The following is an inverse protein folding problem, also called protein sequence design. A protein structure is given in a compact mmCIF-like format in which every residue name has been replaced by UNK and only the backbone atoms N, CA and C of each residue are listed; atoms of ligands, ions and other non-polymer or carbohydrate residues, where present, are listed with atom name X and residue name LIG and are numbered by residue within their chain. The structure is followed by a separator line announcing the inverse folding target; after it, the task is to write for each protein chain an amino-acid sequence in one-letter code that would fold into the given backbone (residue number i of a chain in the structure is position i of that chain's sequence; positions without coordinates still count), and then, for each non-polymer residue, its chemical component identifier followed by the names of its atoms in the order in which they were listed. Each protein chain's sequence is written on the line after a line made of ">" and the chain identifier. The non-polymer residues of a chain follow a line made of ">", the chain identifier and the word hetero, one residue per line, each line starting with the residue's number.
data_IF_350398471430
#
_entry.id   IF_350398471430
#
_cell.length_a   1.000
_cell.length_b   1.000
_cell.length_c   1.000
_cell.angle_alpha   90.00
_cell.angle_beta   90.00
_cell.angle_gamma   90.00
#
_symmetry.space_group_name_H-M   'P 1'
#
loop_
_entity.id
_entity.type
_entity.pdbx_description
1 polymer ?
#
# COMPACT_ATOMS: atom_id res chain seq x y z
N UNK A 1 14.22 -7.96 9.58
CA UNK A 1 13.43 -6.72 9.91
C UNK A 1 12.19 -6.88 10.26
N UNK A 2 11.72 -5.59 11.12
CA UNK A 2 10.43 -5.90 11.53
C UNK A 2 9.37 -4.57 12.24
N UNK A 3 8.32 -4.60 12.60
CA UNK A 3 7.73 -3.62 13.17
C UNK A 3 7.26 -3.77 14.77
N UNK A 4 7.55 -2.55 15.13
CA UNK A 4 7.09 -2.80 16.46
C UNK A 4 5.98 -2.04 16.64
N UNK A 5 4.50 -2.10 17.54
CA UNK A 5 3.18 -1.18 17.45
C UNK A 5 2.91 -1.81 18.93
N UNK A 6 3.06 -0.86 19.59
CA UNK A 6 2.38 -1.20 21.56
C UNK A 6 2.72 -2.43 21.72
N UNK A 7 4.00 -2.77 21.49
CA UNK A 7 4.74 -3.83 22.02
C UNK A 7 4.67 -5.28 21.12
N UNK A 8 3.96 -4.97 19.99
CA UNK A 8 3.60 -6.42 19.44
C UNK A 8 4.77 -6.06 18.27
N UNK A 9 5.32 -7.27 18.09
CA UNK A 9 6.24 -7.13 16.84
C UNK A 9 6.14 -7.78 15.45
N UNK A 10 6.05 -7.29 14.53
CA UNK A 10 5.41 -7.16 13.25
C UNK A 10 6.31 -7.72 12.16
N UNK A 11 7.25 -9.39 11.95
CA UNK A 11 7.75 -9.45 11.05
C UNK A 11 7.74 -8.94 9.65
N UNK A 12 8.98 -8.42 8.84
CA UNK A 12 8.73 -8.00 7.90
C UNK A 12 9.95 -8.39 7.07
N UNK A 13 10.06 -8.27 5.22
CA UNK A 13 11.34 -9.05 4.69
C UNK A 13 12.31 -7.57 4.94
N UNK A 14 13.42 -8.06 3.66
CA UNK A 14 14.56 -7.18 4.00
C UNK A 14 14.17 -5.33 3.46
N UNK A 15 13.21 -5.59 1.92
CA UNK A 15 12.34 -4.44 2.04
C UNK A 15 11.46 -3.96 2.57
N UNK A 16 11.11 -4.87 3.89
CA UNK A 16 10.07 -3.64 4.94
C UNK A 16 8.20 -4.20 4.54
N UNK A 17 8.22 -5.11 3.46
CA UNK A 17 7.13 -5.48 3.57
C UNK A 17 6.64 -6.98 4.34
N UNK A 18 5.99 -6.82 5.15
CA UNK A 18 5.33 -7.55 6.52
C UNK A 18 5.04 -8.73 5.84
N UNK A 19 5.30 -10.02 6.48
CA UNK A 19 5.56 -11.24 6.12
C UNK A 19 4.06 -12.25 6.33
N UNK A 20 3.14 -11.37 7.15
CA UNK A 20 1.71 -12.17 7.83
C UNK A 20 0.61 -10.78 7.17
N UNK A 21 0.66 -10.93 6.50
CA UNK A 21 -0.64 -10.24 5.56
C UNK A 21 -1.79 -10.15 6.69
N UNK A 22 -2.53 -11.13 7.48
CA UNK A 22 -3.42 -11.30 8.49
C UNK A 22 -3.00 -10.90 9.67
N UNK A 23 -1.71 -9.80 10.36
CA UNK A 23 -1.36 -9.07 11.09
C UNK A 23 -1.80 -7.72 10.95
N UNK A 24 -2.12 -7.22 9.68
CA UNK A 24 -1.55 -5.99 9.76
C UNK A 24 -3.21 -5.07 10.46
N UNK A 25 -3.01 -4.14 10.27
CA UNK A 25 -4.17 -3.20 11.39
C UNK A 25 -3.43 -1.51 10.81
N UNK A 26 -4.40 -0.64 10.83
CA UNK A 26 -4.16 0.74 10.86
C UNK A 26 -3.67 1.45 11.75
N UNK A 27 -2.96 1.03 12.63
CA UNK A 27 -2.04 0.85 13.51
C UNK A 27 -0.40 0.86 13.19
N UNK A 28 -0.37 -0.01 12.37
CA UNK A 28 1.09 -0.65 11.83
C UNK A 28 1.20 0.03 10.53
N UNK A 29 -0.19 0.37 9.63
CA UNK A 29 -0.11 1.26 8.52
C UNK A 29 0.78 2.52 8.90
N UNK A 30 0.24 3.35 9.78
CA UNK A 30 0.57 4.85 9.98
C UNK A 30 2.39 4.39 10.61
N UNK A 31 2.81 3.24 11.07
CA UNK A 31 4.00 3.29 10.91
C UNK A 31 4.89 3.36 9.93
N UNK A 32 4.57 2.58 9.03
CA UNK A 32 5.08 2.16 7.82
C UNK A 32 5.29 3.46 7.45
N UNK A 33 4.08 3.84 7.32
CA UNK A 33 3.69 5.19 6.24
C UNK A 33 5.30 6.55 6.99
N UNK A 34 4.69 6.52 8.23
CA UNK A 34 5.87 7.68 8.42
C UNK A 34 7.31 6.91 8.47
N UNK A 35 7.34 5.91 8.45
CA UNK A 35 9.03 5.07 8.12
C UNK A 35 9.38 5.39 6.50
N UNK A 36 8.31 5.40 5.77
CA UNK A 36 8.07 5.85 4.07
C UNK A 36 8.16 7.48 3.73
N UNK A 37 7.85 8.44 5.03
CA UNK A 37 7.51 9.29 4.84
C UNK A 37 6.70 10.08 4.01
N UNK A 38 5.47 9.06 4.25
CA UNK A 38 4.31 9.54 3.90
C UNK A 38 3.01 9.64 4.87
N UNK A 39 2.42 11.14 4.54
CA UNK A 39 1.26 11.64 5.17
C UNK A 39 0.17 10.81 5.40
N UNK A 40 -0.42 10.15 6.08
CA UNK A 40 -1.90 9.27 5.73
C UNK A 40 -2.64 10.15 5.52
N UNK A 41 -2.79 11.09 4.52
CA UNK A 41 -4.35 11.82 4.15
C UNK A 41 -5.50 10.58 4.31
N UNK A 42 -6.92 11.45 4.09
CA UNK A 42 -8.04 10.54 3.22
C UNK A 42 -7.88 9.97 2.24
N UNK A 43 -7.40 10.77 1.56
CA UNK A 43 -6.90 9.92 -0.31
C UNK A 43 -5.97 8.98 -0.05
N UNK A 44 -5.29 9.52 0.93
CA UNK A 44 -4.15 7.78 0.82
C UNK A 44 -4.53 6.77 1.25
N UNK A 45 -5.34 7.08 2.17
CA UNK A 45 -6.00 5.81 3.12
C UNK A 45 -7.44 4.97 2.04
N UNK A 46 -7.35 5.88 1.33
CA UNK A 46 -8.44 5.22 0.28
C UNK A 46 -7.81 4.71 -0.76
N UNK A 47 -6.62 4.61 -1.04
CA UNK A 47 -5.92 4.01 -1.70
C UNK A 47 -5.66 2.54 -1.22
N UNK A 48 -5.20 2.86 0.19
CA UNK A 48 -4.09 1.81 0.62
C UNK A 48 -6.10 0.77 1.04
N UNK A 49 -7.16 1.19 1.45
CA UNK A 49 -7.98 0.66 1.56
C UNK A 49 -8.41 -0.26 0.61
N UNK A 50 -8.68 0.27 -0.58
CA UNK A 50 -8.24 0.04 -1.79
C UNK A 50 -7.73 -1.10 -2.96
N UNK A 51 -6.23 -1.28 -2.04
CA UNK A 51 -5.57 -1.95 -2.26
C UNK A 51 -5.96 -3.34 -1.20
N UNK A 52 -6.48 -3.22 0.00
CA UNK A 52 -6.60 -4.50 0.87
C UNK A 52 -7.91 -5.20 -0.28
N UNK A 53 -8.66 -4.54 -0.58
CA UNK A 53 -10.44 -4.93 -0.82
C UNK A 53 -9.75 -5.81 -2.24
N UNK A 54 -8.78 -5.06 -3.05
CA UNK A 54 -8.02 -5.62 -4.04
C UNK A 54 -7.10 -7.25 -4.19
N UNK A 55 -6.67 -7.28 -3.59
CA UNK A 55 -5.97 -7.81 -2.65
C UNK A 55 -6.76 -9.30 -2.30
N UNK A 56 -7.84 -8.85 -1.59
CA UNK A 56 -8.90 -9.55 -0.87
C UNK A 56 -9.61 -10.19 -2.07
N UNK A 57 -9.85 -9.76 -3.03
CA UNK A 57 -10.83 -10.36 -4.32
C UNK A 57 -9.80 -11.15 -5.79
N UNK A 58 -8.68 -10.38 -5.45
CA UNK A 58 -7.88 -11.36 -6.29
C UNK A 58 -5.87 -12.08 -6.27
N UNK A 59 -6.11 -12.16 -4.86
CA UNK A 59 -5.10 -12.04 -4.06
C UNK A 59 -3.54 -12.43 -5.03
N UNK A 60 -3.85 -10.63 -5.67
CA UNK A 60 -2.41 -10.49 -5.88
C UNK A 60 -2.51 -9.19 -6.04
N UNK A 61 -1.12 -8.68 -5.41
CA UNK A 61 -0.76 -7.12 -5.32
C UNK A 61 -0.12 -6.29 -6.29
N UNK A 62 -1.06 -5.75 -7.13
CA UNK A 62 -0.56 -5.37 -8.34
C UNK A 62 0.54 -4.18 -8.60
N UNK A 63 0.77 -4.51 -9.81
CA UNK A 63 1.97 -3.34 -10.29
C UNK A 63 1.15 -1.93 -10.17
N UNK A 64 2.38 -0.76 -10.51
CA UNK A 64 1.74 0.56 -10.86
C UNK A 64 0.45 1.04 -11.56
N UNK A 65 0.87 0.03 -13.18
CA UNK A 65 -0.15 0.15 -14.10
C UNK A 65 -1.33 -0.44 -14.19
N UNK A 66 -1.40 -1.50 -13.22
CA UNK A 66 -2.73 -1.76 -13.00
C UNK A 66 -3.29 -1.19 -11.95
N UNK A 67 -2.78 -0.80 -10.91
CA UNK A 67 -2.86 -0.46 -9.87
C UNK A 67 -3.93 1.19 -10.55
N UNK A 68 -3.37 2.25 -11.65
CA UNK A 68 -3.95 3.09 -11.79
C UNK A 68 -5.24 2.65 -12.80
N UNK A 69 -5.39 1.64 -13.35
CA UNK A 69 -6.62 1.07 -14.13
C UNK A 69 -7.68 0.45 -13.38
N UNK A 70 -6.90 0.10 -12.44
CA UNK A 70 -8.23 -0.46 -11.38
C UNK A 70 -8.69 0.96 -10.68
N UNK A 71 -7.83 1.97 -10.41
CA UNK A 71 -8.45 2.96 -9.09
C UNK A 71 -9.37 3.81 -10.54
N UNK A 72 -8.89 3.74 -11.26
CA UNK A 72 -9.51 4.89 -12.42
C UNK A 72 -11.21 4.09 -12.48
N UNK A 73 -11.14 3.00 -12.92
CA UNK A 73 -12.38 1.84 -13.07
C UNK A 73 -13.61 1.97 -11.91
N UNK A 74 -12.50 2.34 -10.45
CA UNK A 74 -13.64 2.20 -9.37
C UNK A 74 -13.97 3.62 -8.69
N UNK A 75 -12.71 4.39 -8.76
CA UNK A 75 -12.76 5.89 -7.98
C UNK A 75 -13.13 7.13 -9.08
N UNK A 76 -12.99 6.68 -10.32
CA UNK A 76 -13.05 7.59 -11.38
C UNK A 76 -11.47 8.19 -11.99
N UNK A 77 -11.63 8.51 -13.22
CA UNK A 77 -9.82 8.96 -13.75
C UNK A 77 -9.58 10.26 -13.21
N UNK A 78 -10.24 10.56 -12.19
CA UNK A 78 -9.50 11.90 -11.41
C UNK A 78 -8.49 11.68 -10.49
N UNK A 79 -8.76 10.43 -10.27
CA UNK A 79 -8.00 9.21 -9.27
C UNK A 79 -6.98 8.46 -9.33
N UNK A 80 -8.02 7.88 -11.02
CA UNK A 80 -6.89 6.81 -11.71
C UNK A 80 -6.21 7.02 -12.57
N UNK A 81 -5.26 8.15 -11.81
CA UNK A 81 -4.18 8.50 -13.00
C UNK A 81 -2.69 8.56 -12.06
N UNK A 82 -1.53 8.56 -13.09
CA UNK A 82 -0.15 8.33 -12.46
C UNK A 82 0.11 10.17 -12.02
N UNK A 83 -0.06 10.94 -11.95
CA UNK A 83 0.34 11.76 -11.16
C UNK A 83 -0.37 12.14 -10.29
N UNK A 84 -1.86 11.53 -9.78
CA UNK A 84 -2.47 11.65 -8.35
C UNK A 84 -1.41 10.71 -7.57
N UNK A 85 -1.67 9.38 -8.17
CA UNK A 85 -0.83 8.32 -7.48
C UNK A 85 0.26 8.77 -7.04
N UNK A 86 1.45 9.08 -7.75
CA UNK A 86 2.60 9.61 -7.65
C UNK A 86 2.68 11.40 -6.39
N UNK A 87 1.69 11.63 -6.50
CA UNK A 87 1.49 12.58 -5.22
C UNK A 87 1.07 12.12 -3.91
N UNK A 88 0.91 10.93 -3.87
CA UNK A 88 -0.01 10.98 -2.67
C UNK A 88 1.57 9.80 -2.16
N UNK A 89 1.79 9.10 -3.23
CA UNK A 89 3.44 7.92 -2.48
C UNK A 89 4.60 8.48 -4.21
N UNK A 90 5.64 9.24 -3.80
CA UNK A 90 6.09 9.84 -4.30
C UNK A 90 7.18 8.73 -4.99
N UNK A 91 7.85 7.74 -4.28
CA UNK A 91 8.64 6.69 -4.06
C UNK A 91 8.00 5.84 -5.03
N UNK A 92 6.96 5.65 -5.74
CA UNK A 92 6.46 4.85 -6.16
C UNK A 92 4.90 3.93 -5.94
N UNK A 93 3.51 4.56 -6.42
CA UNK A 93 2.83 4.26 -5.98
C UNK A 93 2.25 2.87 -5.58
N UNK A 94 2.61 2.13 -6.37
CA UNK A 94 2.32 0.20 -5.96
C UNK A 94 3.33 0.40 -5.08
N UNK A 95 4.26 -0.01 -4.79
CA UNK A 95 5.46 -0.66 -3.71
C UNK A 95 4.90 0.22 -2.69
N UNK A 96 5.10 1.79 -2.16
CA UNK A 96 4.67 2.31 -1.12
C UNK A 96 3.30 2.00 -0.59
N UNK A 97 2.00 1.93 -1.88
CA UNK A 97 0.74 1.85 -0.94
C UNK A 97 0.73 0.16 -0.46
N UNK A 98 1.11 -0.79 -1.96
CA UNK A 98 1.41 -2.28 -0.88
C UNK A 98 2.20 -2.51 0.23
N UNK A 99 3.33 -1.56 0.46
CA UNK A 99 3.75 -2.11 1.83
C UNK A 99 3.27 -0.73 2.99
N UNK A 100 2.65 -0.16 2.58
CA UNK A 100 1.74 0.35 3.63
C UNK A 100 0.59 -0.46 3.98
N UNK A 101 -0.18 -1.01 3.19
CA UNK A 101 -1.68 -2.06 3.35
C UNK A 101 -0.89 -3.34 3.79
N UNK A 102 -0.22 -3.48 4.30
CA UNK A 102 0.51 -4.77 4.37
C UNK A 102 0.54 -6.09 3.56
N UNK A 103 0.42 -5.73 2.27
CA UNK A 103 0.58 -6.65 1.00
C UNK A 103 1.92 -7.05 0.78
N UNK A 104 1.60 -8.09 0.05
CA UNK A 104 3.09 -8.59 -0.75
C UNK A 104 3.82 -6.92 -1.56
N UNK A 105 5.07 -7.07 -1.97
CA UNK A 105 5.76 -6.53 -3.07
C UNK A 105 4.76 -6.95 -4.30
N UNK A 106 4.81 -5.83 -4.98
CA UNK A 106 3.71 -5.44 -6.78
C UNK A 106 4.64 -6.62 -7.21
N UNK A 107 3.84 -7.30 -8.04
CA UNK A 107 4.28 -8.63 -9.11
C UNK A 107 4.79 -7.16 -10.43
N UNK A 108 5.79 -7.51 -11.04
CA UNK A 108 6.31 -6.73 -11.97
C UNK A 108 7.16 -5.91 -11.97
N UNK A 109 7.31 -5.28 -13.31
CA UNK A 109 8.56 -4.04 -12.81
C UNK A 109 7.94 -2.82 -12.69
N UNK A 110 7.83 -1.94 -11.10
CA UNK A 110 7.36 -0.86 -10.96
C UNK A 110 6.17 -1.09 -10.58
#
# INVERSE_FOLDING_TARGET
>A
MAYEVNGVEYAADEEGYITDISAWNPELALLIAKDENIEMSDDAWEVVNFLRNYYEEYQIAPAVRVLTKAVKKKLGPEKGNSKYLYELFPYGPAKQACKIAGLPKPTGCI
#
